data_IF_920314200784
#
_entry.id   IF_920314200784
#
_cell.length_a   1.000
_cell.length_b   1.000
_cell.length_c   1.000
_cell.angle_alpha   90.00
_cell.angle_beta   90.00
_cell.angle_gamma   90.00
#
_symmetry.space_group_name_H-M   'P 1'
#
loop_
_entity.id
_entity.type
_entity.pdbx_description
1 polymer ?
#
# COMPACT_ATOMS: atom_id res chain seq x y z
N UNK A 1 -8.40 -11.69 22.04
CA UNK A 1 -9.44 -10.56 22.23
C UNK A 1 -10.17 -11.12 20.45
N UNK A 2 -9.11 -10.96 19.32
CA UNK A 2 -9.79 -11.36 17.73
C UNK A 2 -10.97 -12.06 17.98
N UNK A 3 -10.56 -13.25 18.47
CA UNK A 3 -11.68 -14.14 18.44
C UNK A 3 -13.00 -14.40 19.03
N UNK A 4 -12.95 -13.21 19.64
CA UNK A 4 -14.23 -12.77 20.43
C UNK A 4 -14.92 -11.75 19.91
N UNK A 5 -14.32 -10.54 19.94
CA UNK A 5 -14.73 -9.39 19.15
C UNK A 5 -14.31 -9.20 17.43
N UNK A 6 -14.03 -9.70 17.11
CA UNK A 6 -13.69 -9.55 15.42
C UNK A 6 -14.41 -9.34 14.77
N UNK A 7 -15.87 -9.98 14.86
CA UNK A 7 -16.87 -9.90 13.56
C UNK A 7 -17.00 -8.77 13.81
N UNK A 8 -17.45 -7.89 14.67
CA UNK A 8 -17.23 -6.16 15.02
C UNK A 8 -16.92 -5.54 14.48
N UNK A 9 -15.44 -5.79 14.59
CA UNK A 9 -14.58 -4.43 13.98
C UNK A 9 -14.18 -4.11 13.20
N UNK A 10 -14.84 -2.40 12.56
CA UNK A 10 -14.48 -2.18 11.47
C UNK A 10 -13.32 -2.00 11.22
N UNK A 11 -12.23 -1.18 12.26
CA UNK A 11 -11.16 -1.14 12.19
C UNK A 11 -9.75 -1.86 13.26
N UNK A 12 -8.94 -1.61 12.50
CA UNK A 12 -7.92 -2.69 13.51
C UNK A 12 -6.32 -2.11 13.41
N UNK A 13 -5.37 -1.65 14.34
CA UNK A 13 -4.18 -1.37 14.35
C UNK A 13 -3.41 -2.16 15.02
N UNK A 14 -2.46 -2.78 14.69
CA UNK A 14 -1.47 -4.15 15.44
C UNK A 14 0.00 -3.27 14.86
N UNK A 15 1.06 -3.99 15.68
CA UNK A 15 2.13 -3.45 15.65
C UNK A 15 2.96 -5.15 15.62
N UNK A 16 4.02 -5.37 14.78
CA UNK A 16 4.67 -6.44 14.53
C UNK A 16 4.01 -7.78 14.75
N UNK A 17 3.55 -8.25 14.05
CA UNK A 17 2.29 -8.92 13.53
C UNK A 17 3.51 -10.53 13.11
N UNK A 18 2.78 -11.46 13.76
CA UNK A 18 3.21 -12.78 13.77
C UNK A 18 1.92 -13.65 12.71
N UNK A 19 2.70 -15.21 12.27
CA UNK A 19 1.32 -15.24 11.84
C UNK A 19 0.34 -15.44 12.15
N UNK A 20 0.01 -16.12 13.36
CA UNK A 20 -0.94 -16.14 14.11
C UNK A 20 -1.91 -15.14 14.48
N UNK A 21 -1.60 -14.53 14.38
CA UNK A 21 -2.55 -12.84 14.54
C UNK A 21 -3.06 -12.74 13.04
N UNK A 22 -2.12 -12.37 11.91
CA UNK A 22 -3.07 -12.16 10.92
C UNK A 22 -3.76 -13.46 10.03
N UNK A 23 -3.26 -15.20 10.53
CA UNK A 23 -4.65 -15.68 10.74
C UNK A 23 -5.65 -15.34 11.34
N UNK A 24 -5.68 -15.50 12.30
CA UNK A 24 -7.01 -15.00 13.35
C UNK A 24 -7.37 -13.82 12.77
N UNK A 25 -6.99 -12.36 12.24
CA UNK A 25 -7.23 -11.33 11.70
C UNK A 25 -8.38 -11.75 10.48
N UNK A 26 -7.78 -12.57 9.77
CA UNK A 26 -8.06 -13.32 8.39
C UNK A 26 -9.62 -13.90 8.44
N UNK A 27 -9.42 -14.98 9.64
CA UNK A 27 -10.75 -15.57 9.90
C UNK A 27 -11.85 -15.45 10.93
N UNK A 28 -11.15 -14.47 11.68
CA UNK A 28 -12.70 -13.55 12.58
C UNK A 28 -12.83 -12.12 12.59
N UNK A 29 -12.14 -11.28 11.56
CA UNK A 29 -12.92 -10.11 11.39
C UNK A 29 -12.74 -9.93 10.17
N UNK A 30 -14.22 -10.72 9.65
CA UNK A 30 -15.06 -10.67 8.35
C UNK A 30 -15.20 -9.72 8.04
N UNK A 31 -15.76 -8.43 8.90
CA UNK A 31 -16.26 -7.17 8.62
C UNK A 31 -15.53 -6.14 8.66
N UNK A 32 -14.11 -6.13 8.81
CA UNK A 32 -12.93 -5.48 9.14
C UNK A 32 -12.99 -4.83 7.81
N UNK A 33 -12.54 -3.46 7.60
CA UNK A 33 -12.54 -2.69 6.45
C UNK A 33 -11.40 -1.28 6.16
N UNK A 34 -10.43 -1.76 7.86
CA UNK A 34 -9.24 -0.77 7.43
C UNK A 34 -8.59 -1.59 8.62
N UNK A 35 -7.50 -2.04 8.31
CA UNK A 35 -5.91 -2.47 8.97
C UNK A 35 -5.04 -1.90 8.88
N UNK A 36 -4.53 -1.01 9.86
CA UNK A 36 -2.68 -0.59 10.07
C UNK A 36 -1.82 -1.36 10.63
N UNK A 37 -0.91 -2.15 9.88
CA UNK A 37 0.07 -2.72 10.35
C UNK A 37 1.13 -1.88 10.52
N UNK A 38 2.00 -1.43 12.02
CA UNK A 38 3.19 -1.06 11.97
C UNK A 38 4.18 -2.14 12.27
N UNK A 39 5.41 -1.92 11.46
CA UNK A 39 6.65 -3.26 11.45
C UNK A 39 7.99 -2.36 12.03
N UNK A 40 8.44 -2.39 13.29
CA UNK A 40 9.03 -1.55 14.17
C UNK A 40 10.47 -2.29 13.64
N UNK A 41 10.89 -3.61 13.39
CA UNK A 41 11.95 -4.49 13.12
C UNK A 41 11.87 -5.53 11.74
N UNK A 42 12.43 -6.22 11.96
CA UNK A 42 12.88 -7.09 10.79
C UNK A 42 11.48 -8.09 11.21
N UNK A 43 10.69 -8.44 10.05
CA UNK A 43 9.99 -9.15 9.89
C UNK A 43 9.81 -10.69 9.32
N UNK A 44 9.16 -11.66 10.08
CA UNK A 44 9.30 -12.74 9.74
C UNK A 44 8.70 -12.98 8.14
N UNK A 45 9.07 -12.91 6.89
CA UNK A 45 8.62 -13.18 5.98
C UNK A 45 7.78 -13.59 5.33
N UNK A 46 7.15 -15.32 6.28
CA UNK A 46 6.70 -15.52 6.22
C UNK A 46 5.12 -15.19 6.79
N UNK A 47 5.35 -14.41 7.54
CA UNK A 47 3.84 -13.35 7.93
C UNK A 47 3.37 -12.78 6.99
N UNK A 48 3.86 -12.26 6.17
CA UNK A 48 3.96 -11.32 4.86
C UNK A 48 2.74 -12.49 3.89
N UNK A 49 3.25 -13.47 3.70
CA UNK A 49 2.47 -14.80 3.33
C UNK A 49 1.44 -14.88 3.67
N UNK A 50 0.73 -14.79 4.43
CA UNK A 50 -0.98 -14.94 5.15
C UNK A 50 -1.36 -13.41 4.98
N UNK A 51 -0.66 -12.47 3.84
CA UNK A 51 -1.50 -11.26 3.64
C UNK A 51 -2.29 -11.75 2.70
N UNK A 52 -2.14 -12.73 1.66
CA UNK A 52 -3.25 -12.79 1.02
C UNK A 52 -4.64 -13.59 0.89
N UNK A 53 -4.53 -13.98 2.07
CA UNK A 53 -6.07 -14.32 3.20
C UNK A 53 -6.64 -13.44 3.68
N UNK A 54 -6.47 -12.01 3.76
CA UNK A 54 -6.74 -10.69 4.86
C UNK A 54 -7.69 -10.32 3.38
N UNK A 55 -9.03 -10.10 3.99
CA UNK A 55 -10.52 -9.64 3.38
C UNK A 55 -10.96 -7.91 3.79
N UNK A 56 -9.88 -7.46 4.20
CA UNK A 56 -9.98 -6.04 4.67
C UNK A 56 -9.88 -5.52 3.46
N UNK A 57 -10.96 -4.11 3.25
CA UNK A 57 -10.78 -3.43 1.78
C UNK A 57 -9.70 -2.75 1.90
N UNK A 58 -9.31 -1.88 2.77
CA UNK A 58 -7.74 -0.99 3.29
C UNK A 58 -6.65 -1.65 4.18
N UNK A 59 -5.73 -1.17 3.70
CA UNK A 59 -4.55 -1.79 4.41
C UNK A 59 -3.80 -0.02 4.59
N UNK A 60 -2.77 -0.42 5.27
CA UNK A 60 -1.90 0.67 5.95
C UNK A 60 -1.07 -0.30 6.72
N UNK A 61 0.85 0.66 5.71
CA UNK A 61 1.53 -0.48 6.20
C UNK A 61 2.56 0.61 6.52
N UNK A 62 3.07 0.52 7.94
CA UNK A 62 4.21 1.66 8.54
C UNK A 62 5.06 0.76 8.39
N UNK A 63 6.64 1.06 7.81
CA UNK A 63 7.58 0.12 8.05
C UNK A 63 9.29 0.70 8.30
N UNK A 64 9.62 0.42 9.20
CA UNK A 64 10.70 0.77 9.75
C UNK A 64 12.76 0.65 8.96
N UNK A 65 12.12 -0.57 8.79
CA UNK A 65 13.38 -1.54 8.10
C UNK A 65 13.08 -2.92 7.17
N UNK A 66 13.51 -2.77 5.81
CA UNK A 66 13.42 -4.17 5.43
C UNK A 66 13.67 -4.13 3.55
N UNK A 67 14.33 -4.64 3.03
CA UNK A 67 14.82 -4.29 1.63
C UNK A 67 13.89 -5.67 0.88
N UNK A 68 13.96 -7.31 1.58
CA UNK A 68 13.41 -7.93 0.81
C UNK A 68 11.49 -7.91 0.82
N UNK A 69 10.73 -7.32 1.90
CA UNK A 69 9.64 -6.95 2.16
C UNK A 69 8.62 -6.38 1.25
N UNK A 70 8.42 -5.60 0.16
CA UNK A 70 8.19 -5.25 -0.98
C UNK A 70 8.01 -6.28 -2.02
N UNK A 71 9.03 -7.28 -2.33
CA UNK A 71 8.97 -8.30 -3.46
C UNK A 71 8.31 -9.39 -2.56
N UNK A 72 7.72 -9.71 -1.16
CA UNK A 72 6.93 -10.92 -0.67
C UNK A 72 5.75 -9.89 -0.51
N UNK A 73 5.47 -8.58 -0.62
CA UNK A 73 3.99 -7.73 0.01
C UNK A 73 3.64 -8.08 -1.71
N UNK A 74 4.09 -7.62 -2.42
CA UNK A 74 3.31 -7.82 -4.09
C UNK A 74 2.69 -8.82 -4.47
N UNK A 75 3.83 -10.23 -4.23
CA UNK A 75 3.09 -11.47 -4.38
C UNK A 75 2.02 -11.97 -3.68
N UNK A 76 2.01 -10.93 -2.45
CA UNK A 76 0.84 -11.67 -1.19
C UNK A 76 0.05 -10.64 -0.72
N UNK A 77 0.05 -9.46 -1.24
CA UNK A 77 -1.35 -9.18 -1.16
C UNK A 77 -2.38 -9.42 -1.38
N UNK A 78 -3.94 -9.56 -0.95
CA UNK A 78 -5.13 -9.88 -1.22
C UNK A 78 -5.06 -8.98 -2.43
N UNK A 79 -6.10 -9.53 -3.01
CA UNK A 79 -7.13 -8.95 -4.11
C UNK A 79 -8.19 -8.16 -3.55
N UNK A 80 -8.53 -8.54 -2.42
CA UNK A 80 -9.52 -7.62 -1.48
C UNK A 80 -9.23 -6.26 -1.08
N UNK A 81 -7.97 -6.09 -1.20
CA UNK A 81 -7.74 -4.44 -0.59
C UNK A 81 -7.63 -3.63 -1.73
N UNK A 82 -8.13 -2.93 -1.92
CA UNK A 82 -8.03 -1.84 -2.90
C UNK A 82 -8.16 -0.88 -2.20
N UNK A 83 -7.50 -0.32 -1.41
CA UNK A 83 -6.61 0.59 -0.53
C UNK A 83 -5.63 0.53 0.04
N UNK A 84 -4.28 0.87 -0.47
CA UNK A 84 -3.18 0.81 0.05
C UNK A 84 -2.29 1.91 0.74
N UNK A 85 -2.30 2.20 1.45
CA UNK A 85 -1.03 3.06 2.30
C UNK A 85 0.37 2.87 2.64
N UNK A 86 1.49 2.94 2.08
CA UNK A 86 2.31 2.73 2.59
C UNK A 86 3.71 3.76 3.03
N UNK A 87 3.59 3.81 4.28
CA UNK A 87 4.67 4.64 5.11
C UNK A 87 5.98 4.09 5.08
N UNK A 88 7.00 4.43 5.03
CA UNK A 88 8.62 3.84 4.82
C UNK A 88 9.42 4.76 5.28
N UNK A 89 10.44 4.41 6.19
CA UNK A 89 11.45 6.05 6.78
C UNK A 89 12.33 5.66 5.96
N UNK A 90 12.90 4.98 4.72
CA UNK A 90 13.87 4.91 4.23
C UNK A 90 13.35 5.29 2.49
N UNK A 91 13.14 6.69 2.32
CA UNK A 91 13.07 6.59 0.44
C UNK A 91 13.44 5.60 -0.17
N UNK A 92 12.98 4.87 -1.06
CA UNK A 92 14.10 3.77 -2.03
C UNK A 92 12.48 4.11 -3.08
N UNK A 93 12.51 4.56 -3.81
CA UNK A 93 11.96 4.43 -5.17
C UNK A 93 11.84 2.65 -5.90
N UNK A 94 13.01 2.38 -5.85
CA UNK A 94 13.26 0.82 -6.48
C UNK A 94 12.45 -0.13 -5.37
N UNK A 95 11.65 -0.08 -4.65
CA UNK A 95 10.99 -0.61 -3.65
C UNK A 95 9.68 -1.01 -3.91
N UNK A 96 9.38 0.58 -4.46
CA UNK A 96 8.44 1.18 -4.79
C UNK A 96 7.33 0.14 -6.41
N UNK A 97 9.13 0.64 -7.01
CA UNK A 97 8.96 0.00 -8.76
C UNK A 97 8.64 -1.22 -8.53
N UNK A 98 9.50 -2.53 -7.43
CA UNK A 98 9.24 -3.86 -7.57
C UNK A 98 7.65 -3.94 -7.07
N UNK A 99 6.97 -3.05 -5.64
CA UNK A 99 5.74 -3.66 -5.39
C UNK A 99 4.53 -3.68 -6.54
N UNK A 100 4.68 -2.36 -6.87
CA UNK A 100 3.90 -1.68 -8.15
C UNK A 100 3.90 -2.59 -9.44
N UNK A 101 5.11 -2.91 -9.97
CA UNK A 101 5.50 -4.09 -11.08
C UNK A 101 4.62 -5.07 -10.39
N UNK A 102 4.92 -5.98 -9.60
CA UNK A 102 4.02 -6.98 -9.13
C UNK A 102 3.33 -7.68 -8.61
N UNK A 103 2.55 -6.55 -8.13
CA UNK A 103 1.25 -6.34 -7.37
C UNK A 103 -0.18 -6.91 -8.03
N UNK A 104 -1.03 -7.15 -7.37
CA UNK A 104 -2.34 -7.66 -8.76
C UNK A 104 -3.15 -6.49 -9.38
N UNK A 105 -2.69 -5.46 -9.06
CA UNK A 105 -3.20 -4.33 -10.01
C UNK A 105 -4.50 -3.24 -10.09
N UNK A 106 -5.72 -3.66 -8.86
CA UNK A 106 -6.53 -3.42 -8.83
C UNK A 106 -7.19 -2.73 -7.18
N UNK A 107 -5.78 -1.16 -7.34
CA UNK A 107 -5.83 -0.58 -6.49
C UNK A 107 -6.72 0.32 -6.62
N UNK A 108 -7.99 0.87 -5.83
CA UNK A 108 -8.56 2.35 -6.74
C UNK A 108 -7.54 3.70 -5.95
N UNK A 109 -7.28 3.23 -4.64
CA UNK A 109 -6.46 4.23 -3.71
C UNK A 109 -4.87 3.83 -3.29
N UNK A 110 -3.87 4.53 -4.01
CA UNK A 110 -2.43 4.59 -3.38
C UNK A 110 -2.09 5.58 -2.87
N UNK A 111 -2.04 5.44 -1.69
CA UNK A 111 -0.89 6.73 -0.78
C UNK A 111 0.31 6.33 -0.30
N UNK A 112 1.45 7.05 -0.56
CA UNK A 112 2.53 6.94 -0.42
C UNK A 112 3.49 7.80 -0.01
N UNK A 113 4.18 7.43 1.07
CA UNK A 113 5.00 8.56 1.85
C UNK A 113 6.37 8.45 0.94
N UNK A 114 5.92 9.06 -0.12
CA UNK A 114 7.20 8.97 -1.24
C UNK A 114 7.01 10.36 -1.75
N UNK A 115 8.56 11.02 -1.74
CA UNK A 115 8.62 12.65 -2.80
C UNK A 115 8.21 12.61 -4.07
N UNK A 116 7.54 13.56 -4.68
CA UNK A 116 6.98 13.18 -6.22
C UNK A 116 8.29 13.37 -7.12
N UNK A 117 8.54 12.70 -7.95
CA UNK A 117 9.99 12.45 -8.61
C UNK A 117 9.73 12.18 -9.75
N UNK A 118 9.84 12.09 -11.27
CA UNK A 118 10.56 11.87 -12.57
C UNK A 118 10.27 10.14 -12.07
N UNK A 119 11.32 9.10 -11.82
CA UNK A 119 11.13 7.73 -11.55
C UNK A 119 9.78 7.36 -10.88
N UNK A 120 9.21 7.87 -9.75
CA UNK A 120 7.79 7.18 -9.17
C UNK A 120 6.78 7.56 -10.26
N UNK A 121 7.02 8.80 -10.99
CA UNK A 121 5.77 9.18 -11.67
C UNK A 121 5.83 7.85 -12.81
N UNK A 122 6.88 7.71 -13.04
CA UNK A 122 6.91 6.62 -14.41
C UNK A 122 6.54 5.44 -13.94
N UNK A 123 6.85 4.54 -12.83
CA UNK A 123 6.21 3.88 -12.28
C UNK A 123 4.96 3.92 -11.87
N UNK A 124 4.37 5.06 -11.14
CA UNK A 124 3.11 5.18 -11.72
C UNK A 124 2.14 4.93 -12.72
N UNK A 125 2.84 5.53 -13.88
CA UNK A 125 2.19 5.86 -15.09
C UNK A 125 2.37 4.19 -15.56
N UNK A 126 3.37 3.29 -15.23
CA UNK A 126 3.56 1.91 -15.94
C UNK A 126 2.26 1.32 -15.37
N UNK A 127 1.90 1.79 -14.07
CA UNK A 127 0.73 0.64 -12.88
C UNK A 127 -0.51 0.96 -13.66
N UNK A 128 -0.66 2.34 -14.14
CA UNK A 128 -1.89 2.52 -14.73
C UNK A 128 -2.68 1.71 -15.75
N UNK A 129 -1.17 1.99 -16.74
CA UNK A 129 -1.65 1.12 -17.83
C UNK A 129 -1.96 -0.08 -18.03
N UNK A 130 -1.10 -0.91 -16.77
CA UNK A 130 -1.22 -2.29 -16.64
C UNK A 130 -2.79 -2.61 -16.16
N UNK A 131 -2.95 -1.44 -14.65
CA UNK A 131 -4.25 -1.92 -13.77
C UNK A 131 -5.42 -1.68 -14.43
N UNK A 132 -5.11 -1.59 -16.03
CA UNK A 132 -6.71 -1.24 -17.06
C UNK A 132 -7.24 0.03 -16.22
N UNK A 133 -6.80 1.38 -15.53
CA UNK A 133 -7.23 2.33 -14.72
C UNK A 133 -8.13 2.30 -14.03
N UNK A 134 -8.23 1.01 -12.56
CA UNK A 134 -8.76 1.02 -11.37
C UNK A 134 -8.32 1.97 -10.66
N UNK A 135 -6.98 2.49 -10.16
CA UNK A 135 -7.13 3.75 -9.95
C UNK A 135 -7.18 4.48 -10.12
N UNK A 136 -7.91 5.51 -8.94
CA UNK A 136 -8.74 6.60 -8.74
C UNK A 136 -7.83 7.66 -8.06
N UNK A 137 -6.99 7.46 -7.41
CA UNK A 137 -6.95 8.39 -6.10
C UNK A 137 -5.16 8.05 -5.69
N UNK A 138 -4.43 8.30 -6.46
CA UNK A 138 -2.87 8.87 -6.04
C UNK A 138 -2.58 9.85 -4.86
N UNK A 139 -1.87 9.71 -3.72
CA UNK A 139 -1.31 10.17 -2.64
C UNK A 139 0.23 9.94 -2.45
N UNK A 140 0.44 11.23 -2.53
CA UNK A 140 2.20 11.74 -2.83
C UNK A 140 2.83 12.80 -1.83
N UNK A 141 4.36 12.43 -1.49
CA UNK A 141 4.56 14.35 -0.88
C UNK A 141 4.69 15.08 -2.00
N UNK A 142 4.19 16.16 -1.92
CA UNK A 142 4.34 17.21 -3.03
C UNK A 142 4.88 18.31 -2.87
N UNK A 143 6.09 18.17 -1.71
CA UNK A 143 7.32 18.88 -1.24
C UNK A 143 8.15 19.58 -2.24
N UNK A 144 8.14 19.78 -3.55
CA UNK A 144 9.40 19.84 -4.09
C UNK A 144 8.40 20.46 -5.57
N UNK A 145 9.09 21.47 -6.16
CA UNK A 145 8.81 21.84 -7.20
C UNK A 145 9.12 20.96 -8.42
N UNK A 146 8.30 21.05 -9.45
CA UNK A 146 8.52 19.86 -10.22
C UNK A 146 9.25 20.31 -11.70
N UNK A 147 9.84 19.76 -12.72
CA UNK A 147 10.47 20.13 -13.72
C UNK A 147 9.85 19.65 -15.14
N UNK A 148 9.82 20.16 -15.98
CA UNK A 148 9.23 20.43 -17.14
C UNK A 148 8.75 18.85 -17.52
N UNK A 149 9.44 17.91 -17.26
CA UNK A 149 9.49 16.32 -17.50
C UNK A 149 8.36 15.60 -16.60
N UNK A 150 8.77 16.26 -15.65
CA UNK A 150 7.90 15.75 -14.42
C UNK A 150 6.64 16.41 -14.45
N UNK A 151 6.02 17.51 -14.87
CA UNK A 151 5.08 18.07 -14.95
C UNK A 151 4.48 17.54 -15.91
N UNK A 152 4.90 17.04 -17.02
CA UNK A 152 4.18 16.26 -18.05
C UNK A 152 3.74 14.76 -17.75
N UNK A 153 4.96 14.46 -17.45
CA UNK A 153 4.04 13.35 -16.53
C UNK A 153 2.81 13.18 -15.57
N UNK A 154 2.73 14.53 -15.08
CA UNK A 154 1.77 14.48 -14.01
C UNK A 154 0.60 14.70 -14.49
N UNK A 155 0.46 15.32 -15.55
CA UNK A 155 -0.39 15.96 -16.54
C UNK A 155 -1.21 14.71 -17.23
N UNK A 156 -0.11 13.81 -18.04
CA UNK A 156 -0.47 12.19 -18.54
C UNK A 156 -1.64 11.82 -17.34
N UNK A 157 -0.64 11.37 -16.35
CA UNK A 157 -1.43 10.43 -15.31
C UNK A 157 -3.00 10.93 -14.87
N UNK A 158 -3.11 12.90 -14.65
CA UNK A 158 -4.19 13.49 -14.53
C UNK A 158 -5.32 13.02 -15.36
N UNK A 159 -4.58 13.33 -16.42
CA UNK A 159 -5.62 12.84 -18.26
C UNK A 159 -6.11 11.90 -18.17
N UNK A 160 -5.73 10.89 -17.16
CA UNK A 160 -6.37 9.75 -17.22
C UNK A 160 -7.52 9.33 -16.38
N UNK A 161 -7.47 10.18 -15.83
CA UNK A 161 -8.72 10.23 -14.33
C UNK A 161 -8.77 10.65 -12.69
N UNK A 162 -6.92 10.26 -12.72
CA UNK A 162 -6.53 10.32 -11.28
C UNK A 162 -6.45 11.31 -10.92
N UNK A 163 -6.67 11.17 -9.82
CA UNK A 163 -6.99 12.50 -8.47
C UNK A 163 -6.22 12.57 -7.45
N UNK A 164 -5.07 13.66 -7.85
CA UNK A 164 -3.56 13.19 -7.48
C UNK A 164 -3.90 14.47 -6.02
N UNK A 165 -3.39 13.87 -4.93
CA UNK A 165 -3.18 14.69 -3.80
C UNK A 165 -2.51 14.49 -2.85
N UNK A 166 -1.82 15.77 -1.49
CA UNK A 166 -1.03 15.32 -0.66
C UNK A 166 -0.64 14.51 0.16
N UNK A 167 0.39 13.17 0.26
CA UNK A 167 0.00 12.37 1.36
C UNK A 167 -0.22 12.95 2.68
N UNK A 168 -1.27 11.93 3.34
CA UNK A 168 -1.66 12.76 4.76
C UNK A 168 -1.62 10.96 5.62
N UNK A 169 -1.11 10.89 6.64
CA UNK A 169 -0.85 9.74 7.42
C UNK A 169 -2.30 9.45 8.05
N UNK A 170 -2.81 8.55 7.76
CA UNK A 170 -4.34 8.35 8.04
C UNK A 170 -4.69 7.66 9.50
N UNK A 171 -4.44 7.97 10.37
CA UNK A 171 -4.88 7.40 11.73
C UNK A 171 -6.02 7.13 11.73
#
# INVERSE_FOLDING_TARGET
>A
MIKYLGASLKRLSIESPIISLIENISMYCLNLIFLKIRINFHIDLSVVECFKNLRTRALSLSILYDIRFFEYLANNISISISEISIYINSCDTVKFKEFLENCHGSFEVINLNQIIGLELLKIVLNYIERSNNYLKVLSMKLDKELNDEELKLLNLIKAKGIEIVEFNESD
#
